data_IF_902330804760
#
_entry.id   IF_902330804760
#
_cell.length_a   1.000
_cell.length_b   1.000
_cell.length_c   1.000
_cell.angle_alpha   90.00
_cell.angle_beta   90.00
_cell.angle_gamma   90.00
#
_symmetry.space_group_name_H-M   'P 1'
#
loop_
_entity.id
_entity.type
_entity.pdbx_description
1 polymer ?
#
# COMPACT_ATOMS: atom_id res chain seq x y z
N UNK A 1 -19.96 -0.49 4.61
CA UNK A 1 -20.18 -2.10 4.89
C UNK A 1 -20.97 -2.74 4.14
N UNK A 2 -22.30 -2.30 3.93
CA UNK A 2 -23.29 -2.84 3.12
C UNK A 2 -22.77 -2.87 1.33
N UNK A 3 -21.93 -1.74 1.18
CA UNK A 3 -21.30 -2.44 -0.43
C UNK A 3 -20.05 -3.04 -0.93
N UNK A 4 -19.60 -4.07 0.47
CA UNK A 4 -18.62 -4.80 0.23
C UNK A 4 -19.09 -6.26 -0.75
N UNK A 5 -18.48 -6.18 -2.17
CA UNK A 5 -19.03 -7.83 -2.83
C UNK A 5 -18.97 -8.57 -1.76
N UNK A 6 -19.65 -9.65 -0.91
CA UNK A 6 -19.40 -10.82 -0.94
C UNK A 6 -18.83 -12.21 -1.36
N UNK A 7 -18.91 -11.80 -2.90
CA UNK A 7 -18.33 -13.05 -3.72
C UNK A 7 -17.09 -12.91 -4.18
N UNK A 8 -16.17 -11.88 -4.00
CA UNK A 8 -14.71 -11.82 -4.51
C UNK A 8 -14.20 -10.96 -3.59
N UNK A 9 -13.21 -11.20 -3.40
CA UNK A 9 -11.95 -10.43 -1.87
C UNK A 9 -12.56 -8.73 -2.38
N UNK A 10 -12.63 -8.43 -1.60
CA UNK A 10 -13.04 -6.78 -1.24
C UNK A 10 -12.40 -5.99 -0.16
N UNK A 11 -12.01 -5.12 -0.22
CA UNK A 11 -11.17 -4.35 0.74
C UNK A 11 -12.02 -2.99 0.60
N UNK A 12 -12.37 -2.26 1.91
CA UNK A 12 -12.60 -0.53 2.60
C UNK A 12 -11.53 -0.31 3.41
N UNK A 13 -11.39 1.01 2.73
CA UNK A 13 -10.18 2.05 3.73
C UNK A 13 -10.71 3.83 3.54
N UNK A 14 -10.02 4.30 4.51
CA UNK A 14 -10.65 5.70 4.32
C UNK A 14 -9.39 6.56 5.15
N UNK A 15 -9.64 7.86 4.76
CA UNK A 15 -8.54 8.78 5.20
C UNK A 15 -8.96 8.57 6.81
N UNK A 16 -8.15 9.33 7.37
CA UNK A 16 -8.35 9.87 8.62
C UNK A 16 -8.06 10.72 9.60
N UNK A 17 -8.39 11.28 10.12
CA UNK A 17 -8.23 12.68 11.62
C UNK A 17 -7.04 12.28 11.96
N UNK A 18 -6.55 13.33 12.24
CA UNK A 18 -5.10 12.92 13.53
C UNK A 18 -5.54 13.90 14.53
N UNK A 19 -5.91 13.80 15.55
CA UNK A 19 -6.01 14.23 16.89
C UNK A 19 -4.81 14.02 18.12
N UNK A 20 -4.91 15.25 18.68
CA UNK A 20 -3.86 15.57 19.88
C UNK A 20 -4.80 14.69 21.04
N UNK A 21 -3.75 14.71 22.35
CA UNK A 21 -4.25 14.09 23.32
C UNK A 21 -5.52 14.62 23.83
N UNK A 22 -6.10 16.06 23.76
CA UNK A 22 -7.06 16.78 23.99
C UNK A 22 -8.26 16.50 23.08
N UNK A 23 -8.03 15.36 22.12
CA UNK A 23 -9.12 15.32 20.95
C UNK A 23 -9.31 16.77 19.72
N UNK A 24 -8.32 17.45 19.84
CA UNK A 24 -8.21 18.86 18.97
C UNK A 24 -7.71 17.72 17.48
N UNK A 25 -8.53 18.39 16.43
CA UNK A 25 -8.60 17.76 15.09
C UNK A 25 -6.70 18.90 14.61
N UNK A 26 -5.75 17.91 14.56
CA UNK A 26 -4.30 18.90 14.48
C UNK A 26 -4.21 18.74 13.27
N UNK A 27 -4.45 17.63 12.36
CA UNK A 27 -4.12 17.47 11.03
C UNK A 27 -4.84 15.98 10.15
N UNK A 28 -4.87 15.46 9.27
CA UNK A 28 -5.56 14.92 8.39
C UNK A 28 -4.53 13.61 7.56
N UNK A 29 -4.72 12.20 7.49
CA UNK A 29 -3.93 11.65 6.05
C UNK A 29 -3.87 12.11 5.15
N UNK A 30 -3.00 11.91 3.95
CA UNK A 30 -3.28 12.51 2.81
C UNK A 30 -4.70 12.24 1.75
N UNK A 31 -5.18 12.36 1.39
CA UNK A 31 -6.23 12.12 0.33
C UNK A 31 -5.69 11.57 -0.89
N UNK A 32 -6.39 10.42 -1.68
CA UNK A 32 -5.71 9.44 -2.64
C UNK A 32 -6.76 9.88 -3.24
N UNK A 33 -6.97 10.38 -5.08
CA UNK A 33 -8.03 10.75 -5.57
C UNK A 33 -7.23 9.91 -6.89
N UNK A 34 -6.54 8.65 -7.02
CA UNK A 34 -6.83 7.79 -8.30
C UNK A 34 -7.33 6.33 -7.66
N UNK A 35 -8.14 6.23 -8.53
CA UNK A 35 -8.48 4.59 -8.43
C UNK A 35 -7.36 3.65 -8.03
N UNK A 36 -8.49 3.00 -6.79
CA UNK A 36 -7.05 1.89 -6.21
C UNK A 36 -7.01 0.86 -7.23
N UNK A 37 -5.79 0.83 -7.45
CA UNK A 37 -5.50 -0.52 -8.71
C UNK A 37 -4.10 -1.35 -8.31
N UNK A 38 -4.27 -3.00 -8.97
CA UNK A 38 -2.38 -3.57 -8.73
C UNK A 38 -1.42 -2.78 -9.15
N UNK A 39 -1.70 -1.86 -9.99
CA UNK A 39 -0.34 -1.05 -10.83
C UNK A 39 0.24 -0.17 -9.59
N UNK A 40 -0.75 0.71 -8.93
CA UNK A 40 -0.27 1.73 -7.79
C UNK A 40 -0.31 0.67 -6.54
N UNK A 41 -0.51 -0.54 -6.09
CA UNK A 41 -0.28 -1.14 -4.81
C UNK A 41 1.09 -1.77 -4.99
N UNK A 42 1.64 -2.01 -5.95
CA UNK A 42 3.11 -2.46 -6.24
C UNK A 42 4.24 -1.47 -5.28
N UNK A 43 3.81 -0.20 -5.69
CA UNK A 43 4.69 0.98 -5.26
C UNK A 43 4.10 1.71 -3.75
N UNK A 44 2.72 1.57 -3.70
CA UNK A 44 2.05 2.39 -2.53
C UNK A 44 1.11 1.10 -1.62
N UNK A 45 1.28 1.63 -0.64
CA UNK A 45 0.07 1.47 0.21
C UNK A 45 -1.08 2.53 0.92
N UNK A 46 -2.08 2.29 0.37
CA UNK A 46 -3.10 3.75 0.53
C UNK A 46 -4.46 3.22 2.18
N UNK A 47 -3.95 2.21 1.90
CA UNK A 47 -4.76 1.30 3.01
C UNK A 47 -4.02 1.35 4.90
N UNK A 48 -4.29 2.27 5.48
CA UNK A 48 -3.85 2.27 6.70
C UNK A 48 -4.94 1.33 7.83
N UNK A 49 -3.94 0.12 8.39
CA UNK A 49 -4.84 -0.63 8.91
C UNK A 49 -5.67 -0.50 9.98
N UNK A 50 -5.45 0.84 10.12
CA UNK A 50 -6.85 1.48 11.83
C UNK A 50 -8.06 1.22 10.40
N UNK A 51 -7.86 1.85 9.16
CA UNK A 51 -9.35 2.31 8.48
C UNK A 51 -9.72 1.17 7.99
N UNK A 52 -8.82 0.22 8.14
CA UNK A 52 -9.36 -0.81 6.81
C UNK A 52 -10.90 -2.05 7.27
N UNK A 53 -11.67 -2.13 6.34
CA UNK A 53 -12.45 -3.24 6.62
C UNK A 53 -12.16 -4.30 5.65
N UNK A 54 -12.15 -5.40 5.67
CA UNK A 54 -12.47 -6.06 4.72
C UNK A 54 -13.47 -7.83 4.73
N UNK A 55 -13.88 -8.32 3.20
CA UNK A 55 -14.84 -9.18 3.57
C UNK A 55 -14.22 -10.75 3.98
N UNK A 56 -15.13 -11.44 4.42
CA UNK A 56 -14.26 -12.86 4.63
C UNK A 56 -13.93 -13.95 3.18
N UNK A 57 -14.00 -13.11 2.04
CA UNK A 57 -12.76 -13.61 0.85
C UNK A 57 -11.90 -13.06 1.12
N UNK A 58 -11.61 -12.09 1.52
CA UNK A 58 -10.07 -11.13 1.90
C UNK A 58 -9.52 -12.02 3.02
N UNK A 59 -10.14 -12.36 3.96
CA UNK A 59 -9.44 -13.13 4.90
C UNK A 59 -9.29 -14.54 4.41
N UNK A 60 -9.65 -15.23 3.82
CA UNK A 60 -9.84 -16.41 3.33
C UNK A 60 -8.07 -16.53 2.08
N UNK A 61 -8.41 -15.07 1.52
CA UNK A 61 -7.04 -15.39 0.80
C UNK A 61 -5.95 -14.61 1.62
N UNK A 62 -6.03 -13.93 2.57
CA UNK A 62 -4.58 -13.65 3.66
C UNK A 62 -4.50 -15.28 4.47
N UNK A 63 -5.22 -15.76 5.04
CA UNK A 63 -5.00 -17.26 5.78
C UNK A 63 -4.21 -17.73 4.88
N UNK A 64 -3.72 -17.82 3.65
CA UNK A 64 -3.21 -18.36 2.53
C UNK A 64 -2.13 -17.92 2.45
N UNK A 65 -1.26 -17.08 3.00
CA UNK A 65 -0.26 -17.07 2.86
C UNK A 65 0.99 -17.30 3.70
N UNK A 66 1.52 -18.02 2.98
CA UNK A 66 2.43 -19.03 3.68
C UNK A 66 3.78 -18.67 4.32
N UNK A 67 4.94 -17.56 3.48
CA UNK A 67 6.12 -16.49 3.88
C UNK A 67 5.63 -15.82 4.96
N UNK A 68 5.19 -15.51 6.07
CA UNK A 68 4.56 -14.87 6.99
C UNK A 68 5.57 -13.64 7.39
N UNK A 69 6.70 -14.17 7.45
CA UNK A 69 8.16 -13.10 7.78
C UNK A 69 8.50 -12.21 6.90
N UNK A 70 7.56 -12.58 5.41
CA UNK A 70 8.30 -11.87 4.23
C UNK A 70 6.75 -10.48 4.09
N UNK A 71 5.68 -10.40 5.26
CA UNK A 71 4.93 -9.51 5.62
C UNK A 71 5.37 -8.28 5.78
N UNK A 72 5.85 -7.48 5.21
CA UNK A 72 5.97 -5.55 5.68
C UNK A 72 5.18 -5.41 6.27
N UNK A 73 4.21 -5.41 5.48
CA UNK A 73 2.91 -4.10 6.24
C UNK A 73 1.58 -5.12 5.85
N UNK A 74 0.99 -5.54 6.95
CA UNK A 74 -0.37 -6.43 6.54
C UNK A 74 -1.25 -5.50 5.57
N UNK A 75 -1.78 -4.23 6.07
CA UNK A 75 -2.45 -3.31 5.41
C UNK A 75 -2.33 -3.41 4.06
N UNK A 76 -0.66 -2.98 3.64
CA UNK A 76 -0.37 -3.05 2.76
C UNK A 76 -0.58 -4.27 1.24
N UNK A 77 -0.05 -5.69 2.55
CA UNK A 77 -0.27 -6.49 1.61
C UNK A 77 -1.90 -7.21 1.26
N UNK A 78 -2.56 -6.61 2.05
CA UNK A 78 -4.29 -6.68 1.89
C UNK A 78 -4.41 -6.06 0.36
N UNK A 79 -4.23 -4.79 0.70
CA UNK A 79 -4.36 -4.34 -0.34
C UNK A 79 -3.88 -4.37 -1.88
N UNK A 80 -2.91 -4.96 -2.15
CA UNK A 80 -1.95 -5.69 -2.98
C UNK A 80 -2.42 -7.15 -3.27
N UNK A 81 -3.10 -7.48 -2.86
CA UNK A 81 -3.12 -9.44 -3.03
C UNK A 81 -4.61 -9.06 -3.39
N UNK A 82 -5.30 -8.58 -2.56
CA UNK A 82 -7.16 -7.87 -3.17
C UNK A 82 -6.85 -6.87 -4.60
N UNK A 83 -6.00 -6.32 -5.00
CA UNK A 83 -5.77 -6.23 -6.48
C UNK A 83 -5.16 -6.76 -7.16
N UNK A 84 -4.74 -7.69 -7.14
CA UNK A 84 -4.01 -8.46 -7.79
C UNK A 84 -4.74 -9.67 -8.66
N UNK A 85 -5.50 -10.05 -7.46
CA UNK A 85 -6.49 -11.31 -7.35
C UNK A 85 -8.15 -10.88 -8.40
N UNK A 86 -7.98 -9.37 -8.52
CA UNK A 86 -9.16 -8.81 -9.37
C UNK A 86 -10.36 -8.76 -8.41
N UNK A 87 -10.10 -8.97 -7.32
CA UNK A 87 -10.89 -8.16 -6.06
C UNK A 87 -11.13 -6.41 -5.86
N UNK A 88 -12.32 -6.10 -5.39
CA UNK A 88 -12.61 -4.90 -5.04
C UNK A 88 -11.77 -4.24 -4.33
N UNK A 89 -11.61 -2.84 -4.15
CA UNK A 89 -10.96 -2.31 -3.43
C UNK A 89 -11.71 -0.36 -3.41
N UNK A 90 -12.08 0.04 -2.58
CA UNK A 90 -12.95 0.99 -2.15
C UNK A 90 -12.01 2.05 -1.23
N UNK A 91 -11.89 3.11 -1.89
CA UNK A 91 -11.17 4.21 -0.73
C UNK A 91 -11.88 4.99 -0.50
N UNK A 92 -12.49 5.83 0.91
CA UNK A 92 -13.30 6.83 1.02
C UNK A 92 -12.54 7.98 1.39
N UNK A 93 -12.56 9.10 0.84
CA UNK A 93 -12.04 10.82 1.44
C UNK A 93 -12.54 10.98 2.80
N UNK A 94 -13.61 10.48 3.07
CA UNK A 94 -14.06 10.71 4.40
C UNK A 94 -13.78 10.04 5.62
N UNK A 95 -12.72 10.96 6.82
CA UNK A 95 -12.08 10.57 7.99
C UNK A 95 -13.22 10.19 8.91
N UNK A 96 -13.60 8.58 8.71
CA UNK A 96 -14.33 8.03 9.35
C UNK A 96 -13.27 7.60 11.15
N UNK A 97 -12.25 7.31 10.63
CA UNK A 97 -11.41 7.74 11.83
C UNK A 97 -10.54 8.42 13.00
N UNK A 98 -10.42 8.60 14.04
CA UNK A 98 -10.02 9.31 14.44
C UNK A 98 -8.93 8.98 15.59
N UNK A 99 -7.32 9.05 14.80
CA UNK A 99 -6.16 8.71 15.13
C UNK A 99 -5.07 9.52 16.34
N UNK A 100 -5.09 8.97 17.57
CA UNK A 100 -4.46 9.79 18.54
C UNK A 100 -3.14 9.66 17.99
N UNK A 101 -2.46 11.21 18.03
CA UNK A 101 -1.02 11.10 17.86
C UNK A 101 -0.60 11.54 19.73
N UNK A 102 -0.02 10.49 20.05
CA UNK A 102 1.15 10.25 21.12
C UNK A 102 2.76 10.40 21.06
N UNK A 103 3.73 10.47 21.71
CA UNK A 103 4.79 10.89 21.22
C UNK A 103 5.06 9.67 20.99
N UNK A 104 4.89 8.65 21.68
CA UNK A 104 5.41 6.92 20.88
C UNK A 104 4.79 6.16 19.72
N UNK A 105 3.89 6.82 18.51
CA UNK A 105 3.76 6.51 17.47
C UNK A 105 4.36 5.93 16.71
N UNK A 106 4.85 5.08 16.34
CA UNK A 106 5.49 4.07 15.20
C UNK A 106 5.35 4.93 13.85
N UNK A 107 4.03 5.54 13.48
CA UNK A 107 4.08 6.11 12.25
C UNK A 107 3.41 7.16 12.13
N UNK A 108 3.43 8.48 12.06
CA UNK A 108 3.02 9.90 12.34
C UNK A 108 3.15 10.35 11.20
N UNK A 109 2.35 11.72 11.09
CA UNK A 109 3.16 12.68 9.69
C UNK A 109 3.98 13.45 10.48
N UNK A 110 5.35 14.00 10.04
CA UNK A 110 6.28 13.94 10.86
C UNK A 110 6.56 15.51 9.97
N UNK A 111 6.55 16.35 10.43
CA UNK A 111 6.93 17.64 9.51
C UNK A 111 8.32 18.11 9.86
N UNK A 112 9.60 17.21 10.84
CA UNK A 112 10.65 17.77 11.00
C UNK A 112 11.87 17.56 9.66
N UNK A 113 12.05 18.51 9.23
CA UNK A 113 12.91 18.42 8.22
C UNK A 113 14.33 17.22 8.55
N UNK A 114 14.69 16.80 9.65
CA UNK A 114 15.38 16.15 9.90
C UNK A 114 14.67 14.44 9.45
N UNK A 115 13.67 13.99 9.84
CA UNK A 115 12.89 13.15 9.70
C UNK A 115 12.56 12.86 8.25
N UNK A 116 12.48 14.25 8.11
CA UNK A 116 12.60 13.91 6.14
C UNK A 116 13.75 13.46 5.58
N UNK A 117 14.91 13.97 6.04
CA UNK A 117 16.05 13.35 5.74
C UNK A 117 16.40 12.37 6.46
N UNK A 118 15.97 11.60 7.45
CA UNK A 118 16.14 9.64 8.02
C UNK A 118 15.58 9.03 6.90
N UNK A 119 14.24 9.91 6.50
CA UNK A 119 13.34 9.03 5.43
C UNK A 119 14.36 8.70 4.07
N UNK A 120 14.93 9.74 3.81
CA UNK A 120 15.70 10.00 2.10
C UNK A 120 17.02 9.21 2.31
N UNK A 121 17.56 8.94 3.73
CA UNK A 121 18.24 8.29 3.75
C UNK A 121 17.87 6.60 3.84
N UNK A 122 17.25 6.79 4.20
CA UNK A 122 16.85 4.79 4.66
C UNK A 122 15.83 4.46 2.82
N UNK A 123 15.53 5.43 2.21
CA UNK A 123 15.43 5.30 0.86
C UNK A 123 16.68 4.96 -0.06
N UNK A 124 17.74 5.65 0.39
CA UNK A 124 18.81 5.17 0.17
C UNK A 124 19.60 4.05 0.19
N UNK A 125 19.37 3.58 1.15
CA UNK A 125 19.74 2.44 2.03
C UNK A 125 19.40 1.31 1.27
N UNK A 126 18.16 1.64 0.51
CA UNK A 126 17.64 0.08 -0.32
C UNK A 126 16.59 -0.26 0.39
N UNK A 127 15.94 0.13 1.65
CA UNK A 127 14.86 -0.27 2.29
C UNK A 127 13.98 -0.67 1.80
N UNK A 128 13.45 0.09 0.62
CA UNK A 128 12.69 0.34 -0.54
C UNK A 128 12.42 -1.48 -1.56
N UNK A 129 13.78 -1.42 -1.62
CA UNK A 129 13.88 -2.33 -2.37
C UNK A 129 13.73 -4.04 -2.25
N UNK A 130 14.07 -3.71 -0.74
CA UNK A 130 14.00 -5.01 0.57
C UNK A 130 11.97 -5.14 0.59
N UNK A 131 11.92 -4.42 0.88
CA UNK A 131 10.18 -4.21 1.15
C UNK A 131 9.56 -4.62 -0.42
N UNK A 132 9.77 -4.48 -1.15
CA UNK A 132 9.40 -5.00 -2.76
C UNK A 132 9.40 -6.26 -3.22
N UNK A 133 11.17 -7.09 -2.68
CA UNK A 133 11.51 -7.92 -3.03
C UNK A 133 10.56 -8.83 -2.13
N UNK A 134 10.13 -8.64 -0.37
CA UNK A 134 9.49 -9.58 0.37
C UNK A 134 7.67 -9.36 -0.12
N UNK A 135 7.64 -8.59 -0.87
CA UNK A 135 6.26 -8.30 -1.21
C UNK A 135 6.10 -9.24 -2.58
N UNK A 136 7.38 -9.11 -3.95
CA UNK A 136 7.10 -10.04 -4.89
C UNK A 136 7.36 -11.82 -4.44
N UNK A 137 8.23 -11.82 -3.25
CA UNK A 137 7.57 -13.09 -2.95
C UNK A 137 6.48 -13.98 -2.10
N UNK A 138 5.52 -12.84 -1.61
CA UNK A 138 4.41 -13.06 -1.19
C UNK A 138 3.53 -13.49 -2.70
N UNK A 139 3.48 -12.68 -3.50
CA UNK A 139 2.56 -12.30 -4.53
C UNK A 139 2.88 -13.48 -5.40
N UNK A 140 4.37 -14.19 -5.24
CA UNK A 140 4.42 -15.33 -6.26
C UNK A 140 4.16 -16.96 -5.82
N UNK A 141 3.84 -16.50 -4.40
CA UNK A 141 2.64 -17.61 -3.81
C UNK A 141 1.61 -18.07 -4.96
N UNK A 142 0.81 -17.35 -5.18
CA UNK A 142 -0.70 -17.11 -6.15
C UNK A 142 -0.59 -17.28 -7.28
N UNK A 143 -1.67 -17.58 -7.89
CA UNK A 143 -1.49 -17.56 -9.28
C UNK A 143 -2.48 -16.58 -9.46
N UNK A 144 -1.88 -15.29 -9.76
CA UNK A 144 -2.43 -14.33 -10.90
C UNK A 144 -3.19 -14.27 -11.89
N UNK A 145 -4.45 -13.77 -12.11
CA UNK A 145 -4.99 -13.61 -13.48
C UNK A 145 -3.95 -13.11 -14.04
N UNK A 146 -4.25 -13.26 -15.73
CA UNK A 146 -3.08 -13.00 -16.47
C UNK A 146 -2.95 -11.01 -16.63
N UNK A 147 -3.82 -10.25 -16.66
CA UNK A 147 -3.26 -8.75 -16.78
C UNK A 147 -2.72 -8.49 -15.55
N UNK A 148 -3.03 -9.38 -14.11
CA UNK A 148 -1.99 -8.84 -13.13
C UNK A 148 -0.65 -9.77 -13.18
N UNK A 149 -0.62 -10.76 -13.61
CA UNK A 149 0.66 -11.01 -13.87
C UNK A 149 1.67 -11.01 -15.22
N UNK A 150 1.06 -10.31 -16.10
CA UNK A 150 2.12 -9.29 -16.67
C UNK A 150 2.50 -8.07 -16.38
N UNK A 151 1.58 -7.45 -15.55
CA UNK A 151 2.19 -6.34 -14.49
C UNK A 151 3.00 -6.58 -13.82
N UNK A 152 2.92 -7.68 -12.81
CA UNK A 152 3.87 -8.14 -11.59
C UNK A 152 5.54 -8.39 -12.53
N UNK A 153 5.38 -9.36 -13.73
CA UNK A 153 6.26 -9.71 -14.32
C UNK A 153 7.14 -8.22 -15.26
N UNK A 154 6.43 -7.47 -15.66
CA UNK A 154 6.88 -6.01 -15.81
C UNK A 154 7.49 -5.26 -14.87
N UNK A 155 6.68 -5.23 -14.15
CA UNK A 155 7.68 -4.76 -12.93
C UNK A 155 8.46 -5.50 -12.25
N UNK A 156 8.68 -6.74 -12.31
CA UNK A 156 9.98 -6.98 -11.46
C UNK A 156 11.14 -7.55 -12.52
N UNK A 157 10.71 -7.67 -13.69
CA UNK A 157 12.08 -7.26 -14.65
C UNK A 157 12.65 -6.51 -15.09
N UNK A 158 11.73 -5.15 -14.98
CA UNK A 158 12.10 -4.19 -15.19
C UNK A 158 12.50 -2.58 -14.32
N UNK A 159 12.06 -2.93 -13.30
CA UNK A 159 11.44 -1.78 -12.18
C UNK A 159 12.62 -2.55 -10.93
N UNK A 160 12.40 -3.28 -10.45
CA UNK A 160 13.23 -4.27 -9.47
C UNK A 160 14.40 -5.01 -10.20
N UNK A 161 14.52 -5.52 -10.93
CA UNK A 161 15.51 -5.93 -11.45
C UNK A 161 16.86 -5.78 -12.68
N UNK A 162 15.77 -4.52 -13.55
CA UNK A 162 16.54 -4.05 -14.04
C UNK A 162 17.47 -2.87 -14.27
N UNK A 163 18.30 -2.49 -14.95
CA UNK A 163 19.38 -1.52 -15.22
C UNK A 163 19.15 -0.30 -15.24
N UNK A 164 19.62 0.83 -14.72
CA UNK A 164 19.17 2.62 -14.20
C UNK A 164 18.29 2.54 -15.50
N UNK A 165 18.10 2.44 -16.69
CA UNK A 165 18.08 3.14 -17.96
C UNK A 165 16.58 2.33 -18.35
N UNK A 166 16.72 1.18 -17.55
CA UNK A 166 15.20 0.10 -17.43
C UNK A 166 14.06 0.80 -16.50
N UNK A 167 14.73 1.23 -15.42
CA UNK A 167 13.92 1.47 -14.35
C UNK A 167 13.07 2.76 -14.95
N UNK A 168 14.21 4.01 -15.01
CA UNK A 168 14.05 5.14 -15.55
C UNK A 168 12.27 4.85 -16.76
N UNK A 169 12.76 4.51 -17.76
CA UNK A 169 11.86 3.94 -19.09
C UNK A 169 10.99 3.32 -18.14
N UNK A 170 10.76 2.32 -17.37
CA UNK A 170 9.46 1.80 -16.89
C UNK A 170 8.76 2.63 -15.80
N UNK A 171 9.56 3.78 -15.34
CA UNK A 171 8.64 4.87 -14.65
C UNK A 171 7.88 5.75 -15.57
N UNK A 172 8.50 6.08 -16.89
CA UNK A 172 7.58 6.83 -17.64
C UNK A 172 7.20 6.36 -18.26
N UNK A 173 6.72 5.01 -18.91
CA UNK A 173 6.00 4.37 -19.81
C UNK A 173 4.70 3.21 -19.48
N UNK A 174 5.42 2.57 -17.84
CA UNK A 174 4.26 2.10 -17.37
C UNK A 174 2.70 2.65 -16.57
N UNK A 175 2.10 1.94 -16.03
CA UNK A 175 0.90 2.40 -15.65
C UNK A 175 0.99 1.91 -14.09
N UNK A 176 2.39 1.63 -13.69
CA UNK A 176 2.72 1.92 -12.02
C UNK A 176 2.39 3.19 -11.89
N UNK A 177 1.92 4.17 -10.39
CA UNK A 177 2.21 4.93 -10.34
C UNK A 177 1.78 4.90 -8.55
N UNK A 178 2.42 6.58 -8.36
CA UNK A 178 2.23 6.53 -7.07
C UNK A 178 0.85 7.49 -7.17
N UNK A 179 0.07 7.47 -6.05
CA UNK A 179 -1.20 8.68 -5.58
C UNK A 179 -0.41 9.95 -5.45
N UNK A 180 0.83 9.84 -4.67
CA UNK A 180 1.40 11.58 -4.47
C UNK A 180 3.26 10.99 -4.66
N UNK A 181 3.45 12.70 -5.42
CA UNK A 181 5.03 12.47 -5.78
C UNK A 181 5.71 12.27 -4.23
N UNK A 182 5.54 13.09 -3.66
CA UNK A 182 5.99 13.13 -2.53
C UNK A 182 5.80 12.85 -0.52
N UNK A 183 4.87 11.37 -0.82
CA UNK A 183 4.39 10.45 0.23
C UNK A 183 5.17 9.77 0.43
N UNK A 184 5.97 9.67 1.70
CA UNK A 184 6.31 9.27 2.78
C UNK A 184 7.77 8.93 2.91
#
# INVERSE_FOLDING_TARGET
LASLDQKIPSLFCTSTLIINQMSDVIDSSKIFEKEPCFSNALVQSIAGGNTMCFNHQTRNLLDKIINLDSVVSHDWIAYMLVSALGGKVIYSSDSLVKYRKHKKNLIGPNKSIKEMYSRIYQLFQGRMREWTKKNLLILNEFKLPNKSQEILNQFENKAHNGNFFERVNFIVNSNVFRQTYLSN
#
